data_IF_938851391244
#
_entry.id   IF_938851391244
#
_cell.length_a   1.000
_cell.length_b   1.000
_cell.length_c   1.000
_cell.angle_alpha   90.00
_cell.angle_beta   90.00
_cell.angle_gamma   90.00
#
_symmetry.space_group_name_H-M   'P 1'
#
loop_
_entity.id
_entity.type
_entity.pdbx_description
1 polymer ?
#
# COMPACT_ATOMS: atom_id res chain seq x y z
N UNK A 1 10.93 11.21 12.11
CA UNK A 1 10.22 10.38 12.04
C UNK A 1 8.73 9.88 12.52
N UNK A 2 7.49 10.12 12.10
CA UNK A 2 6.44 10.15 13.09
C UNK A 2 5.64 8.54 12.47
N UNK A 3 5.29 7.89 13.53
CA UNK A 3 4.09 6.79 12.78
C UNK A 3 2.96 7.57 12.74
N UNK A 4 2.51 7.37 11.59
CA UNK A 4 0.71 7.80 11.07
C UNK A 4 -0.04 6.66 11.03
N UNK A 5 -1.40 7.59 11.43
CA UNK A 5 -2.69 6.63 11.82
C UNK A 5 -3.21 5.81 10.18
N UNK A 6 -3.08 4.76 10.04
CA UNK A 6 -3.82 3.96 8.77
C UNK A 6 -4.97 3.93 8.64
N UNK A 7 -5.85 4.75 7.91
CA UNK A 7 -7.13 4.63 7.87
C UNK A 7 -7.63 3.62 6.98
N UNK A 8 -9.03 3.48 7.67
CA UNK A 8 -9.56 2.33 7.15
C UNK A 8 -10.77 1.93 6.43
N UNK A 9 -10.96 1.50 5.69
CA UNK A 9 -12.47 1.37 5.01
C UNK A 9 -13.52 1.32 5.66
N UNK A 10 -14.78 2.34 6.30
CA UNK A 10 -15.54 2.62 5.36
C UNK A 10 -14.65 4.40 5.37
N UNK A 11 -13.43 4.79 5.14
CA UNK A 11 -12.98 6.02 5.63
C UNK A 11 -13.41 6.72 4.12
N UNK A 12 -13.94 7.87 3.86
CA UNK A 12 -14.16 8.07 2.69
C UNK A 12 -13.07 8.66 1.96
N UNK A 13 -11.83 9.42 2.07
CA UNK A 13 -10.85 10.01 2.01
C UNK A 13 -10.09 8.76 1.09
N UNK A 14 -10.56 7.42 1.75
CA UNK A 14 -9.71 6.53 0.82
C UNK A 14 -10.34 6.14 -0.66
N UNK A 15 -11.10 6.51 -0.93
CA UNK A 15 -11.84 6.86 -2.31
C UNK A 15 -12.12 8.42 -3.53
N UNK A 16 -10.91 9.14 -2.42
CA UNK A 16 -10.73 10.35 -3.24
C UNK A 16 -9.45 10.26 -4.30
N UNK A 17 -9.58 10.95 -4.96
CA UNK A 17 -7.88 10.89 -6.31
C UNK A 17 -7.45 12.05 -5.65
N UNK A 18 -5.67 11.41 -5.59
CA UNK A 18 -4.62 11.65 -5.32
C UNK A 18 -4.49 12.70 -5.94
N UNK A 19 -3.75 14.45 -5.56
CA UNK A 19 -3.44 15.35 -6.34
C UNK A 19 -1.78 14.92 -6.84
N UNK A 20 -1.20 15.81 -7.92
CA UNK A 20 -0.11 15.60 -8.14
C UNK A 20 0.85 16.52 -7.26
N UNK A 21 2.35 15.42 -7.07
CA UNK A 21 3.18 16.34 -6.32
C UNK A 21 3.82 17.58 -7.09
N UNK A 22 3.76 18.94 -7.28
CA UNK A 22 4.44 19.89 -8.17
C UNK A 22 5.92 19.55 -7.81
N UNK A 23 6.54 19.80 -6.46
CA UNK A 23 8.03 19.71 -6.15
C UNK A 23 8.06 18.48 -5.20
N UNK A 24 9.04 18.02 -5.09
CA UNK A 24 9.35 16.99 -4.18
C UNK A 24 10.70 17.85 -3.15
N UNK A 25 10.01 18.36 -2.49
CA UNK A 25 10.28 19.06 -1.36
C UNK A 25 10.57 18.51 0.14
N UNK A 26 11.03 19.28 1.15
CA UNK A 26 11.49 18.36 2.60
C UNK A 26 9.88 17.98 3.36
N UNK A 27 8.87 18.73 2.83
CA UNK A 27 7.10 18.62 3.33
C UNK A 27 7.30 16.92 3.11
N UNK A 28 7.26 16.76 1.67
CA UNK A 28 6.92 15.80 0.77
C UNK A 28 8.05 14.52 1.53
N UNK A 29 9.62 14.79 1.39
CA UNK A 29 10.63 13.93 1.99
C UNK A 29 10.27 13.38 3.42
N UNK A 30 9.77 13.87 4.03
CA UNK A 30 9.34 14.12 5.55
C UNK A 30 8.49 13.31 5.41
N UNK A 31 6.98 13.25 4.47
CA UNK A 31 6.01 12.38 4.61
C UNK A 31 6.15 10.64 4.11
N UNK A 32 7.71 10.82 3.08
CA UNK A 32 7.70 9.88 2.57
C UNK A 32 8.49 9.10 3.58
N UNK A 33 9.53 9.53 4.64
CA UNK A 33 10.41 8.90 6.04
C UNK A 33 9.28 8.52 6.63
N UNK A 34 7.49 9.30 7.28
CA UNK A 34 7.04 8.79 7.94
C UNK A 34 6.02 7.78 7.61
N UNK A 35 6.18 7.63 6.45
CA UNK A 35 5.12 6.57 5.58
C UNK A 35 5.99 5.48 5.69
N UNK A 36 7.52 5.41 5.61
CA UNK A 36 8.24 4.37 5.46
C UNK A 36 7.84 3.61 6.84
N UNK A 37 8.03 4.59 7.78
CA UNK A 37 8.23 4.24 9.60
C UNK A 37 7.13 3.51 9.58
N UNK A 38 5.91 4.29 9.28
CA UNK A 38 4.32 3.33 9.46
C UNK A 38 4.34 2.00 8.87
N UNK A 39 5.00 1.95 7.39
CA UNK A 39 4.91 0.75 6.64
C UNK A 39 5.90 -0.18 7.52
N UNK A 40 6.84 0.19 8.36
CA UNK A 40 7.52 -0.82 8.81
C UNK A 40 7.10 -0.98 10.15
N UNK A 41 5.90 -0.57 10.59
CA UNK A 41 5.11 -0.78 11.88
C UNK A 41 3.87 -1.54 11.70
N UNK A 42 3.75 -1.58 10.33
CA UNK A 42 2.72 -2.72 10.15
C UNK A 42 3.10 -3.72 9.23
N UNK A 43 2.00 -5.03 8.99
CA UNK A 43 2.31 -6.14 8.44
C UNK A 43 1.94 -5.99 6.84
N UNK A 44 2.65 -4.93 6.56
CA UNK A 44 2.53 -4.36 4.71
C UNK A 44 4.13 -4.27 4.25
N UNK A 45 3.71 -4.24 2.79
CA UNK A 45 4.73 -4.29 1.82
C UNK A 45 4.66 -2.87 0.89
N UNK A 46 3.41 -2.15 0.82
CA UNK A 46 3.55 -0.39 0.15
C UNK A 46 2.40 0.28 0.57
N UNK A 47 2.21 1.37 0.95
CA UNK A 47 2.27 1.88 1.30
C UNK A 47 1.79 3.30 0.33
N UNK A 48 0.61 3.70 -0.22
CA UNK A 48 -0.12 5.14 -0.48
C UNK A 48 -0.01 6.07 0.58
N UNK A 49 -0.23 7.27 0.47
CA UNK A 49 -0.30 8.61 1.02
C UNK A 49 -1.73 9.03 1.78
N UNK A 50 -2.34 8.40 0.54
CA UNK A 50 -4.23 8.76 0.74
C UNK A 50 -4.26 7.64 2.22
N UNK A 51 -3.77 6.70 2.32
CA UNK A 51 -3.94 5.94 3.47
C UNK A 51 -3.43 6.08 5.01
N UNK A 52 -2.89 7.48 5.11
CA UNK A 52 -2.46 8.28 6.19
C UNK A 52 -3.03 9.64 5.68
N UNK A 53 -3.89 9.50 5.46
CA UNK A 53 -4.81 10.58 5.12
C UNK A 53 -4.28 12.08 4.13
N UNK A 54 -3.37 11.79 3.78
CA UNK A 54 -3.10 12.81 2.58
C UNK A 54 -2.66 12.49 1.41
N UNK A 55 -4.07 13.21 0.56
CA UNK A 55 -4.52 13.24 -0.89
C UNK A 55 -3.55 13.22 -2.06
N UNK A 56 -2.48 12.81 -2.12
CA UNK A 56 -0.87 13.41 -2.60
C UNK A 56 -0.51 12.23 -3.45
N UNK A 57 -0.06 11.91 -5.07
CA UNK A 57 0.58 11.23 -5.72
C UNK A 57 1.77 10.39 -4.94
N UNK A 58 2.10 9.82 -3.65
CA UNK A 58 3.25 9.66 -2.96
C UNK A 58 2.95 7.83 -2.50
N UNK A 59 3.75 7.03 -3.10
CA UNK A 59 3.63 5.88 -2.36
C UNK A 59 5.36 5.54 -1.95
N UNK A 60 5.71 4.85 -1.09
CA UNK A 60 6.52 3.97 -0.36
C UNK A 60 6.07 2.75 -0.30
N UNK A 61 7.57 1.05 -0.67
CA UNK A 61 7.50 0.40 -0.84
C UNK A 61 8.55 -0.12 -0.64
N UNK A 62 8.21 -1.87 0.17
CA UNK A 62 9.87 -2.58 0.45
C UNK A 62 9.17 -4.21 0.31
N UNK A 63 9.53 -4.47 -0.70
CA UNK A 63 9.24 -6.13 -0.85
C UNK A 63 9.97 -7.39 -0.68
N UNK A 64 11.23 -6.56 -0.27
CA UNK A 64 11.94 -7.65 0.60
C UNK A 64 11.29 -8.11 2.46
N UNK A 65 10.11 -7.18 2.29
CA UNK A 65 9.53 -7.66 3.39
C UNK A 65 8.56 -8.67 2.82
N UNK A 66 8.88 -9.55 2.29
CA UNK A 66 8.04 -10.70 1.67
C UNK A 66 7.05 -11.09 3.01
N UNK A 67 5.45 -11.79 2.66
CA UNK A 67 4.27 -11.89 4.04
C UNK A 67 4.93 -13.20 5.03
N UNK A 68 6.01 -14.16 4.24
CA UNK A 68 6.61 -14.87 5.24
C UNK A 68 7.47 -14.56 6.39
N UNK A 69 8.09 -13.45 6.61
CA UNK A 69 8.38 -12.66 7.35
C UNK A 69 7.66 -12.05 7.92
N UNK A 70 6.18 -11.54 7.55
CA UNK A 70 5.22 -10.46 8.03
C UNK A 70 4.18 -11.47 9.20
N UNK A 71 4.79 -11.57 10.81
CA UNK A 71 3.81 -12.25 11.47
C UNK A 71 4.58 -13.62 12.39
N UNK A 72 5.85 -13.48 11.87
CA UNK A 72 6.92 -14.00 13.04
C UNK A 72 6.90 -13.44 14.41
N UNK A 73 6.79 -13.87 15.53
CA UNK A 73 7.50 -13.64 16.93
C UNK A 73 8.49 -13.24 16.66
N UNK A 74 9.24 -11.73 17.46
CA UNK A 74 11.01 -11.51 17.23
C UNK A 74 11.25 -12.89 18.11
N UNK A 75 11.29 -13.83 19.10
CA UNK A 75 11.57 -14.85 19.55
C UNK A 75 11.59 -15.89 18.35
N UNK A 76 11.44 -16.12 17.31
CA UNK A 76 11.51 -17.31 16.45
C UNK A 76 12.60 -16.82 15.37
N UNK A 77 13.67 -15.64 15.50
CA UNK A 77 14.12 -15.50 14.64
C UNK A 77 15.64 -15.96 14.98
N UNK A 78 15.82 -17.41 14.43
CA UNK A 78 17.13 -17.66 14.65
C UNK A 78 18.22 -16.52 14.29
N UNK A 79 19.02 -16.67 14.93
CA UNK A 79 20.41 -15.95 15.07
C UNK A 79 21.17 -15.56 14.01
N UNK A 80 20.85 -16.77 12.72
CA UNK A 80 22.10 -16.98 11.64
C UNK A 80 21.29 -16.76 10.41
N UNK A 81 19.96 -15.94 9.94
CA UNK A 81 19.46 -15.92 8.95
C UNK A 81 19.98 -13.98 8.73
N UNK A 82 20.98 -13.64 7.95
CA UNK A 82 21.44 -12.73 7.67
C UNK A 82 20.16 -11.39 7.55
N UNK A 83 20.34 -10.70 8.42
CA UNK A 83 19.53 -9.37 7.74
C UNK A 83 18.93 -8.93 6.54
N UNK A 84 17.74 -9.79 6.54
CA UNK A 84 17.34 -9.16 5.17
C UNK A 84 17.54 -7.38 5.13
N UNK A 85 18.57 -7.12 3.96
CA UNK A 85 18.57 -5.52 4.22
C UNK A 85 17.19 -4.81 3.82
N UNK A 86 16.82 -4.19 4.23
CA UNK A 86 15.66 -2.99 3.89
C UNK A 86 16.31 -2.71 2.49
N UNK A 87 15.13 -2.57 1.62
CA UNK A 87 15.15 -2.05 0.37
C UNK A 87 14.24 -1.18 0.55
N UNK A 88 13.76 -0.26 0.20
CA UNK A 88 12.95 0.74 -0.10
C UNK A 88 12.75 1.56 -0.62
N UNK A 89 11.54 1.90 -1.80
CA UNK A 89 11.99 2.67 -2.70
C UNK A 89 10.67 3.10 -2.57
N UNK A 90 10.44 4.69 -3.33
CA UNK A 90 10.17 5.73 -3.31
C UNK A 90 9.38 5.97 -4.83
N UNK A 91 8.28 6.73 -4.78
CA UNK A 91 7.07 7.01 -5.63
C UNK A 91 6.66 7.85 -5.70
N UNK A 92 7.10 8.54 -6.53
CA UNK A 92 6.04 10.55 -6.44
C UNK A 92 5.70 10.50 -7.82
N UNK A 93 4.59 11.30 -8.02
CA UNK A 93 3.63 11.01 -8.95
C UNK A 93 3.57 9.84 -10.35
N UNK A 94 3.77 8.92 -9.56
CA UNK A 94 3.71 7.55 -10.55
C UNK A 94 3.04 7.26 -11.39
N UNK A 95 3.20 6.47 -12.41
CA UNK A 95 2.25 6.40 -13.47
C UNK A 95 2.51 5.10 -14.64
N UNK A 96 1.35 4.29 -14.71
CA UNK A 96 2.48 3.24 -15.46
C UNK A 96 1.77 3.73 -16.85
N UNK A 97 3.01 3.09 -17.93
CA UNK A 97 3.30 3.39 -19.06
C UNK A 97 3.19 2.73 -19.85
N UNK A 98 2.95 1.17 -19.50
CA UNK A 98 3.10 0.19 -20.03
C UNK A 98 2.55 -1.13 -19.45
N UNK A 99 1.71 -1.90 -19.85
CA UNK A 99 1.21 -3.34 -19.16
C UNK A 99 1.18 -4.35 -19.76
N UNK A 100 2.08 -5.27 -19.29
CA UNK A 100 1.62 -6.63 -19.91
C UNK A 100 -0.03 -6.99 -20.36
N UNK A 101 0.00 -7.98 -21.68
CA UNK A 101 -1.36 -8.49 -21.74
C UNK A 101 -1.68 -9.76 -20.77
N UNK A 102 -0.73 -10.77 -20.71
CA UNK A 102 -0.73 -11.72 -19.42
C UNK A 102 -1.11 -11.14 -18.39
N UNK A 103 -1.75 -12.02 -17.31
CA UNK A 103 -1.64 -11.47 -16.29
C UNK A 103 -1.25 -12.73 -14.66
N UNK A 104 -0.86 -12.03 -13.92
CA UNK A 104 -0.52 -12.84 -12.58
C UNK A 104 -1.66 -12.60 -11.26
N UNK A 105 -2.47 -13.80 -11.03
CA UNK A 105 -3.27 -14.15 -10.22
C UNK A 105 -2.23 -14.07 -8.67
N UNK A 106 -2.60 -13.27 -7.62
CA UNK A 106 -2.11 -12.73 -6.37
C UNK A 106 -3.14 -13.16 -5.50
N UNK A 107 -3.55 -13.41 -3.90
CA UNK A 107 -3.83 -12.98 -2.88
C UNK A 107 -3.43 -11.44 -2.32
N UNK A 108 -4.26 -10.88 -2.31
CA UNK A 108 -4.20 -9.46 -2.00
C UNK A 108 -4.61 -9.14 -0.70
N UNK A 109 -4.19 -8.85 -0.24
CA UNK A 109 -4.22 -7.93 1.21
C UNK A 109 -4.46 -6.21 1.02
N UNK A 110 -4.89 -5.53 1.88
CA UNK A 110 -4.59 -4.07 2.26
C UNK A 110 -4.73 -3.82 3.43
N UNK A 111 -3.54 -3.01 4.05
CA UNK A 111 -3.76 -2.18 5.29
C UNK A 111 -4.74 -1.78 5.98
N UNK A 112 -5.61 -0.93 4.84
CA UNK A 112 -7.02 -0.32 4.72
C UNK A 112 -8.22 -0.89 4.47
N UNK A 113 -7.85 -2.09 4.11
CA UNK A 113 -9.26 -3.47 4.50
C UNK A 113 -8.14 -4.13 5.40
N UNK A 114 -8.17 -4.10 6.52
CA UNK A 114 -7.51 -5.42 7.67
C UNK A 114 -8.30 -6.72 7.63
N UNK A 115 -7.21 -7.89 7.86
CA UNK A 115 -8.09 -8.90 7.92
C UNK A 115 -8.89 -9.10 6.53
N UNK A 116 -8.89 -8.76 5.01
CA UNK A 116 -9.86 -9.24 3.90
C UNK A 116 -8.60 -9.08 3.12
N UNK A 117 -8.76 -10.78 2.39
CA UNK A 117 -7.61 -11.19 1.43
C UNK A 117 -8.43 -11.84 -0.14
N UNK A 118 -8.03 -11.77 -1.37
CA UNK A 118 -8.75 -12.19 -2.13
C UNK A 118 -7.44 -12.11 -3.26
N UNK A 119 -7.66 -13.22 -4.35
CA UNK A 119 -7.19 -13.08 -5.62
C UNK A 119 -7.14 -12.46 -6.73
N UNK A 120 -6.30 -12.19 -6.49
CA UNK A 120 -7.13 -10.68 -7.92
C UNK A 120 -5.74 -10.69 -9.10
N UNK A 121 -6.45 -10.54 -10.75
CA UNK A 121 -5.48 -10.77 -11.31
C UNK A 121 -5.41 -9.57 -12.05
N UNK A 122 -4.13 -9.21 -12.42
CA UNK A 122 -3.50 -7.89 -12.34
C UNK A 122 -2.29 -8.05 -13.62
N UNK A 123 -1.93 -7.10 -14.86
CA UNK A 123 -1.00 -7.38 -15.06
C UNK A 123 0.30 -7.85 -14.63
N UNK A 124 1.16 -9.44 -15.57
CA UNK A 124 2.36 -9.81 -14.98
C UNK A 124 3.40 -8.73 -14.79
N UNK A 125 3.18 -8.06 -15.80
CA UNK A 125 4.54 -6.67 -15.98
C UNK A 125 4.15 -5.48 -15.94
N UNK A 126 4.33 -4.32 -15.56
CA UNK A 126 4.47 -2.95 -16.47
C UNK A 126 5.72 -2.36 -15.90
N UNK A 127 5.42 -1.34 -16.74
CA UNK A 127 6.35 0.12 -16.73
C UNK A 127 6.05 1.07 -15.91
N UNK A 128 6.96 1.72 -14.72
CA UNK A 128 5.78 2.66 -14.70
C UNK A 128 7.42 4.17 -14.03
N UNK A 129 6.81 5.10 -14.54
CA UNK A 129 7.79 6.54 -14.50
C UNK A 129 6.94 6.92 -13.22
N UNK A 130 8.11 7.90 -12.51
CA UNK A 130 7.92 8.51 -11.38
C UNK A 130 8.78 9.15 -11.22
N UNK A 131 8.83 9.87 -9.90
CA UNK A 131 10.02 10.79 -9.41
C UNK A 131 10.17 10.06 -7.93
N UNK A 132 11.72 9.82 -8.01
CA UNK A 132 11.89 9.44 -6.68
C UNK A 132 11.89 10.03 -5.70
N UNK A 133 12.93 9.80 -3.99
CA UNK A 133 13.07 10.33 -3.01
C UNK A 133 13.39 11.66 -3.53
N UNK A 134 14.24 12.14 -3.96
CA UNK A 134 15.30 13.43 -4.65
C UNK A 134 14.54 14.29 -5.61
N UNK A 135 13.18 13.61 -6.08
CA UNK A 135 12.63 14.51 -7.36
C UNK A 135 13.22 14.04 -8.58
N UNK A 136 13.79 12.94 -8.77
CA UNK A 136 14.35 13.03 -10.22
C UNK A 136 13.70 11.71 -10.84
N UNK A 137 13.74 12.45 -11.95
CA UNK A 137 12.62 11.20 -13.25
C UNK A 137 13.52 9.59 -12.67
N UNK A 138 12.76 8.61 -12.76
CA UNK A 138 12.84 7.14 -12.78
C UNK A 138 11.97 6.61 -14.00
N UNK A 139 12.48 5.37 -14.29
CA UNK A 139 11.62 4.18 -14.49
C UNK A 139 11.84 3.09 -14.24
N UNK A 140 10.97 2.52 -13.79
CA UNK A 140 10.64 0.70 -13.35
C UNK A 140 10.31 0.06 -14.11
N UNK A 141 10.71 -0.94 -14.33
CA UNK A 141 10.38 -2.37 -15.24
C UNK A 141 10.01 -3.44 -14.33
N UNK A 142 8.75 -3.41 -13.63
CA UNK A 142 8.57 -4.33 -12.72
C UNK A 142 7.83 -5.45 -13.21
N UNK A 143 7.74 -6.67 -12.45
CA UNK A 143 7.56 -8.02 -12.26
C UNK A 143 6.83 -9.06 -11.28
N UNK A 144 5.96 -9.65 -11.68
CA UNK A 144 5.66 -10.80 -10.65
C UNK A 144 4.92 -9.72 -9.35
N UNK A 145 5.42 -9.83 -8.21
CA UNK A 145 4.94 -8.97 -7.11
C UNK A 145 5.19 -7.76 -6.51
N UNK A 146 6.36 -7.44 -7.51
CA UNK A 146 6.79 -5.89 -7.52
C UNK A 146 5.87 -5.35 -8.61
N UNK A 147 5.50 -6.09 -9.48
CA UNK A 147 4.64 -5.47 -10.77
C UNK A 147 3.08 -5.70 -10.05
N UNK A 148 2.16 -6.39 -8.99
CA UNK A 148 1.70 -6.53 -8.50
C UNK A 148 1.02 -5.38 -7.33
N UNK A 149 2.41 -5.22 -6.37
CA UNK A 149 2.50 -4.22 -5.13
C UNK A 149 2.34 -2.81 -5.69
N UNK A 150 2.87 -2.89 -6.93
CA UNK A 150 2.56 -0.74 -7.47
C UNK A 150 1.66 -0.65 -8.04
N UNK A 151 0.73 -1.82 -8.82
CA UNK A 151 -0.47 -1.72 -9.70
C UNK A 151 -1.34 -1.54 -8.09
N UNK A 152 -1.34 -1.82 -7.24
CA UNK A 152 -1.91 -2.34 -6.12
C UNK A 152 -2.41 -0.46 -5.30
N UNK A 153 -0.62 -0.21 -4.92
CA UNK A 153 -0.65 1.44 -4.82
C UNK A 153 -1.17 2.48 -5.22
N UNK A 154 -0.69 2.42 -6.82
CA UNK A 154 -1.16 3.07 -7.41
C UNK A 154 -3.44 3.12 -7.99
N UNK A 155 -3.57 1.74 -7.56
CA UNK A 155 -4.75 2.06 -7.55
C UNK A 155 -5.49 2.91 -6.54
N UNK A 156 -4.64 3.12 -4.89
CA UNK A 156 -5.15 3.68 -3.67
C UNK A 156 -4.79 5.16 -4.16
N UNK A 157 -3.85 5.68 -5.08
CA UNK A 157 -4.04 7.16 -5.29
C UNK A 157 -5.26 7.79 -6.51
N UNK A 158 -6.11 6.58 -7.23
CA UNK A 158 -7.16 6.96 -7.59
C UNK A 158 -8.33 6.15 -7.37
N UNK A 159 -8.16 5.91 -5.93
CA UNK A 159 -9.64 6.15 -5.49
C UNK A 159 -10.09 4.52 -4.75
N UNK A 160 -8.99 3.53 -5.99
CA UNK A 160 -9.63 2.69 -5.72
C UNK A 160 -8.83 1.43 -4.72
N UNK A 161 -9.65 0.74 -4.14
CA UNK A 161 -9.08 -0.48 -3.81
C UNK A 161 -9.29 -1.99 -3.87
N UNK A 162 -8.63 -2.96 -3.68
CA UNK A 162 -8.37 -4.12 -4.30
C UNK A 162 -9.98 -4.86 -3.98
N UNK A 163 -10.79 -4.46 -3.27
CA UNK A 163 -11.84 -5.09 -3.28
C UNK A 163 -12.97 -4.50 -4.36
N UNK A 164 -12.94 -3.87 -5.20
CA UNK A 164 -13.23 -2.77 -6.03
C UNK A 164 -13.13 -3.85 -7.41
N UNK A 165 -12.41 -4.59 -7.52
CA UNK A 165 -12.16 -5.87 -8.29
C UNK A 165 -12.75 -7.39 -8.21
N UNK A 166 -13.85 -7.13 -6.95
CA UNK A 166 -14.44 -8.20 -6.47
C UNK A 166 -16.05 -8.00 -6.99
N UNK A 167 -16.88 -9.30 -6.78
CA UNK A 167 -17.93 -9.49 -6.96
C UNK A 167 -18.87 -8.42 -6.32
N UNK A 168 -19.73 -7.76 -6.72
CA UNK A 168 -20.72 -6.23 -5.91
C UNK A 168 -21.21 -7.16 -4.02
N UNK A 169 -21.37 -8.43 -4.81
CA UNK A 169 -21.66 -8.98 -3.54
C UNK A 169 -20.63 -9.25 -2.43
N UNK A 170 -19.50 -9.51 -2.77
CA UNK A 170 -18.17 -10.27 -1.97
C UNK A 170 -17.89 -8.59 -1.46
N UNK A 171 -17.75 -7.74 -1.67
CA UNK A 171 -17.51 -6.41 -1.52
C UNK A 171 -18.46 -5.72 -0.66
N UNK A 172 -19.67 -6.02 -1.08
CA UNK A 172 -20.52 -5.27 0.03
C UNK A 172 -20.48 -5.84 1.17
N UNK A 173 -20.17 -7.74 1.12
CA UNK A 173 -20.33 -8.23 2.49
C UNK A 173 -18.87 -7.57 3.56
N UNK A 174 -17.58 -7.37 2.49
CA UNK A 174 -16.73 -6.84 3.44
C UNK A 174 -16.63 -5.75 3.71
N UNK A 175 -17.56 -5.05 3.21
CA UNK A 175 -17.44 -3.31 3.57
C UNK A 175 -18.61 -3.42 5.42
N UNK A 176 -19.48 -4.19 4.63
CA UNK A 176 -20.61 -4.26 6.11
C UNK A 176 -19.81 -5.07 7.26
N UNK A 177 -18.80 -5.79 7.21
CA UNK A 177 -18.31 -6.43 8.56
C UNK A 177 -17.28 -5.41 8.91
N UNK A 178 -16.48 -4.66 8.34
CA UNK A 178 -15.64 -3.91 8.44
C UNK A 178 -16.39 -2.79 9.52
N UNK A 179 -17.26 -2.16 8.86
CA UNK A 179 -17.98 -1.03 9.10
C UNK A 179 -18.86 -1.34 10.87
N UNK A 180 -18.99 -2.54 11.03
CA UNK A 180 -19.72 -3.03 11.72
C UNK A 180 -18.29 -2.83 13.31
N UNK A 181 -17.37 -4.08 12.60
CA UNK A 181 -16.21 -3.40 13.64
C UNK A 181 -15.50 -2.23 14.01
N UNK A 182 -15.40 -1.34 13.37
CA UNK A 182 -15.48 0.25 13.71
C UNK A 182 -16.33 0.37 14.72
N UNK A 183 -17.79 0.23 14.24
CA UNK A 183 -18.54 0.72 15.51
C UNK A 183 -18.46 -0.13 17.19
N UNK A 184 -17.94 -1.38 17.04
CA UNK A 184 -17.72 -2.07 18.08
C UNK A 184 -16.44 -1.71 18.58
N UNK A 185 -15.52 -0.87 18.20
CA UNK A 185 -14.66 -0.50 18.58
C UNK A 185 -14.69 1.23 19.32
N UNK A 186 -15.43 1.45 18.22
CA UNK A 186 -15.60 2.89 18.71
C UNK A 186 -16.77 2.99 20.50
N UNK A 187 -17.36 2.10 20.51
CA UNK A 187 -18.55 1.52 21.30
C UNK A 187 -17.20 0.99 23.36
N UNK A 188 -16.61 0.18 22.85
CA UNK A 188 -15.50 0.13 23.44
C UNK A 188 -14.76 1.29 24.19
N UNK A 189 -14.31 2.38 23.95
CA UNK A 189 -13.30 3.51 24.32
C UNK A 189 -14.48 4.53 24.97
N UNK A 190 -15.65 4.06 24.85
CA UNK A 190 -17.03 4.74 25.74
C UNK A 190 -17.39 4.48 26.42
N UNK A 191 -17.20 3.61 27.51
CA UNK A 191 -16.79 3.07 28.54
C UNK A 191 -16.01 3.23 29.69
#
# INVERSE_FOLDING_TARGET
MTIRKILTEPNKILREKSLRVENVNKDIQQLMDDMLETLYAAPGIGLAAIQVGVAKRVIVMDISRSRNDIGRDKDDINKNEDKKSKNPMYFVNPEIVWKSEDKFTYEEGCLSVPNQFAEIDRPKQCHVRHLDYNGQPQELKADGLLATCIQHEIDHLEGILFIDYLSKLKKEMIIKKLSKQTKESVERIVV
#
